data_IF_100826130270
#
_entry.id   IF_100826130270
#
_cell.length_a   1.000
_cell.length_b   1.000
_cell.length_c   1.000
_cell.angle_alpha   90.00
_cell.angle_beta   90.00
_cell.angle_gamma   90.00
#
_symmetry.space_group_name_H-M   'P 1'
#
loop_
_entity.id
_entity.type
_entity.pdbx_description
1 polymer ?
#
# COMPACT_ATOMS: atom_id res chain seq x y z
N UNK A 1 4.92 -14.86 -24.58
CA UNK A 1 6.13 -15.46 -23.94
C UNK A 1 5.57 -14.08 -22.40
N UNK A 2 5.47 -12.76 -23.23
CA UNK A 2 5.56 -12.00 -21.77
C UNK A 2 4.03 -11.14 -21.34
N UNK A 3 3.42 -12.56 -21.70
CA UNK A 3 1.23 -11.76 -21.74
C UNK A 3 0.70 -12.67 -20.33
N UNK A 4 1.86 -13.32 -19.31
CA UNK A 4 1.87 -13.95 -18.15
C UNK A 4 2.09 -13.82 -16.77
N UNK A 5 3.21 -12.49 -17.12
CA UNK A 5 3.60 -12.03 -15.70
C UNK A 5 3.14 -10.70 -14.96
N UNK A 6 2.28 -10.31 -15.94
CA UNK A 6 1.31 -8.92 -15.22
C UNK A 6 0.11 -9.62 -14.67
N UNK A 7 -0.11 -11.07 -14.24
CA UNK A 7 -1.69 -11.25 -13.84
C UNK A 7 -1.43 -11.77 -12.63
N UNK A 8 -0.39 -11.35 -11.81
CA UNK A 8 0.44 -11.45 -10.29
C UNK A 8 0.44 -10.44 -9.69
N UNK A 9 -0.05 -9.39 -9.90
CA UNK A 9 0.04 -8.33 -8.94
C UNK A 9 -1.09 -8.37 -8.09
N UNK A 10 -1.32 -9.67 -6.87
CA UNK A 10 -1.49 -10.11 -6.30
C UNK A 10 -3.43 -10.01 -6.35
N UNK A 11 -4.20 -11.47 -7.15
CA UNK A 11 -5.16 -11.89 -6.03
C UNK A 11 -6.86 -11.52 -5.90
N UNK A 12 -6.55 -10.24 -6.96
CA UNK A 12 -7.94 -9.43 -6.84
C UNK A 12 -8.99 -9.94 -7.87
N UNK A 13 -9.07 -10.76 -8.88
CA UNK A 13 -9.74 -11.25 -9.61
C UNK A 13 -10.44 -12.36 -9.97
N UNK A 14 -10.58 -13.19 -8.88
CA UNK A 14 -11.25 -14.22 -8.82
C UNK A 14 -12.93 -14.66 -8.12
N UNK A 15 -12.83 -13.65 -6.74
CA UNK A 15 -14.29 -14.22 -5.70
C UNK A 15 -14.54 -13.31 -5.23
N UNK A 16 -14.48 -11.60 -6.30
CA UNK A 16 -15.63 -10.76 -5.27
C UNK A 16 -16.41 -9.52 -6.07
N UNK A 17 -17.87 -9.99 -5.98
CA UNK A 17 -18.53 -9.21 -6.19
C UNK A 17 -18.53 -7.51 -6.28
N UNK A 18 -17.46 -6.70 -5.72
CA UNK A 18 -16.70 -5.67 -5.33
C UNK A 18 -16.83 -4.56 -6.83
N UNK A 19 -17.42 -4.14 -7.45
CA UNK A 19 -17.15 -3.24 -8.14
C UNK A 19 -16.49 -2.58 -7.64
N UNK A 20 -15.00 -2.26 -7.47
CA UNK A 20 -14.15 -1.24 -6.87
C UNK A 20 -13.25 -1.67 -8.29
N UNK A 21 -13.63 -0.78 -9.59
CA UNK A 21 -13.07 -0.57 -11.13
C UNK A 21 -11.76 0.08 -10.63
N UNK A 22 -10.79 -0.19 -10.37
CA UNK A 22 -9.69 0.67 -9.95
C UNK A 22 -9.00 1.44 -11.24
N UNK A 23 -9.62 2.93 -11.27
CA UNK A 23 -9.61 3.76 -12.34
C UNK A 23 -8.43 3.10 -12.88
N UNK A 24 -8.53 2.99 -14.69
CA UNK A 24 -7.00 3.20 -14.94
C UNK A 24 -6.66 4.33 -15.03
N UNK A 25 -6.37 5.78 -14.89
CA UNK A 25 -5.86 6.35 -14.21
C UNK A 25 -5.06 6.69 -12.95
N UNK A 26 -5.60 6.00 -12.00
CA UNK A 26 -5.00 5.88 -10.63
C UNK A 26 -4.33 4.54 -10.46
N UNK A 27 -4.30 3.48 -11.78
CA UNK A 27 -3.64 2.37 -11.98
C UNK A 27 -2.17 3.18 -11.98
N UNK A 28 -1.88 3.98 -13.35
CA UNK A 28 -1.03 4.24 -13.77
C UNK A 28 -0.29 4.87 -12.91
N UNK A 29 -0.90 6.29 -12.00
CA UNK A 29 -0.21 6.81 -11.41
C UNK A 29 0.70 6.21 -9.91
N UNK A 30 0.04 5.03 -9.79
CA UNK A 30 0.59 4.07 -8.37
C UNK A 30 2.11 3.62 -9.36
N UNK A 31 1.53 3.09 -10.65
CA UNK A 31 2.53 2.17 -11.49
C UNK A 31 3.96 3.27 -11.47
N UNK A 32 3.40 4.27 -11.70
CA UNK A 32 4.55 5.77 -12.07
C UNK A 32 5.13 5.55 -10.79
N UNK A 33 4.54 5.72 -9.56
CA UNK A 33 5.55 5.85 -8.36
C UNK A 33 6.03 4.64 -7.65
N UNK A 34 5.80 3.18 -7.96
CA UNK A 34 7.00 2.21 -8.18
C UNK A 34 7.91 2.24 -8.54
N UNK A 35 7.88 2.78 -9.90
CA UNK A 35 8.92 3.04 -10.89
C UNK A 35 10.05 4.07 -10.68
N UNK A 36 9.39 4.96 -10.01
CA UNK A 36 10.46 6.25 -9.55
C UNK A 36 11.30 5.72 -8.18
N UNK A 37 10.34 5.10 -6.84
CA UNK A 37 11.09 4.33 -6.59
C UNK A 37 11.76 3.31 -6.03
N UNK A 38 11.60 2.52 -7.11
CA UNK A 38 12.42 1.76 -7.87
C UNK A 38 13.79 2.00 -7.77
N UNK A 39 14.18 3.46 -8.45
CA UNK A 39 15.25 3.94 -9.67
C UNK A 39 15.72 4.16 -8.23
N UNK A 40 15.58 4.88 -6.68
CA UNK A 40 16.43 4.86 -5.11
C UNK A 40 16.16 3.72 -4.60
N UNK A 41 15.23 2.93 -4.68
CA UNK A 41 15.65 2.08 -3.93
C UNK A 41 15.53 0.84 -4.61
N UNK A 42 16.23 -0.08 -5.11
CA UNK A 42 16.34 -1.26 -5.70
C UNK A 42 16.21 -2.40 -5.23
N UNK A 43 15.31 -3.37 -5.73
CA UNK A 43 14.84 -4.81 -4.82
C UNK A 43 15.50 -5.50 -5.54
N UNK A 44 15.75 -6.96 -4.59
CA UNK A 44 16.60 -8.01 -5.75
C UNK A 44 15.50 -9.12 -5.58
N UNK A 45 15.64 -10.21 -6.54
CA UNK A 45 14.71 -11.07 -6.86
C UNK A 45 14.46 -11.84 -5.22
N UNK A 46 15.23 -11.93 -4.06
CA UNK A 46 15.14 -12.48 -3.40
C UNK A 46 13.77 -11.57 -2.32
N UNK A 47 13.73 -10.30 -2.16
CA UNK A 47 12.80 -9.20 -1.92
C UNK A 47 11.58 -9.41 -2.32
N UNK A 48 11.11 -9.74 -3.93
CA UNK A 48 10.28 -9.93 -4.45
C UNK A 48 9.70 -10.86 -4.07
N UNK A 49 10.45 -11.90 -4.04
CA UNK A 49 9.56 -13.47 -3.53
C UNK A 49 9.38 -13.64 -2.27
N UNK A 50 9.75 -12.76 -1.12
CA UNK A 50 9.38 -12.49 0.53
C UNK A 50 7.61 -11.51 0.45
N UNK A 51 7.76 -10.32 -0.48
CA UNK A 51 6.30 -9.74 -0.79
C UNK A 51 5.75 -10.43 -1.61
N UNK A 52 5.39 -11.52 -2.45
CA UNK A 52 4.97 -12.12 -2.93
C UNK A 52 3.97 -13.43 -1.76
N UNK A 53 4.69 -13.61 -0.90
CA UNK A 53 4.16 -13.97 0.44
C UNK A 53 3.54 -13.33 1.51
N UNK A 54 3.37 -11.95 0.84
CA UNK A 54 2.71 -11.29 1.99
C UNK A 54 3.71 -10.88 3.05
N UNK A 55 4.92 -11.13 3.21
CA UNK A 55 6.38 -11.15 3.88
C UNK A 55 7.19 -9.61 3.80
N UNK A 56 7.18 -8.79 4.39
CA UNK A 56 8.18 -7.62 4.79
C UNK A 56 9.67 -8.01 4.53
N UNK A 57 10.15 -8.02 3.81
CA UNK A 57 11.28 -8.36 4.04
C UNK A 57 12.48 -7.54 4.68
N UNK A 58 13.29 -8.03 5.49
CA UNK A 58 14.18 -7.36 6.74
C UNK A 58 15.62 -6.79 6.00
N UNK A 59 15.05 -5.90 4.80
CA UNK A 59 15.59 -4.93 4.48
C UNK A 59 15.65 -3.35 4.59
N UNK A 60 16.23 -2.63 4.73
CA UNK A 60 16.26 -1.20 5.13
C UNK A 60 15.70 -0.36 3.26
N UNK A 61 16.17 -1.12 2.34
CA UNK A 61 16.10 -0.58 1.08
C UNK A 61 14.10 -1.03 0.57
N UNK A 62 14.49 -1.89 1.06
CA UNK A 62 12.23 -2.79 1.08
C UNK A 62 11.30 -2.09 1.45
N UNK A 63 12.01 -1.44 3.44
CA UNK A 63 11.13 -0.78 3.71
C UNK A 63 11.08 1.03 3.48
N UNK A 64 12.07 1.15 2.56
CA UNK A 64 12.06 2.93 2.43
C UNK A 64 11.46 2.85 0.77
N UNK A 65 11.75 1.82 -0.05
CA UNK A 65 10.58 1.32 -1.54
C UNK A 65 9.46 1.88 -0.52
N UNK A 66 8.82 1.43 0.14
CA UNK A 66 7.70 1.23 0.72
C UNK A 66 7.64 2.71 1.13
N UNK A 67 8.09 3.27 1.71
CA UNK A 67 7.85 4.66 2.37
C UNK A 67 7.70 5.65 1.23
N UNK A 68 8.92 5.83 0.09
CA UNK A 68 8.58 6.28 -1.27
C UNK A 68 7.32 6.64 -1.99
N UNK A 69 6.76 4.96 -2.08
CA UNK A 69 5.60 4.73 -3.05
C UNK A 69 4.49 5.61 -1.61
N UNK A 70 4.32 5.08 -0.67
CA UNK A 70 3.45 5.48 0.06
C UNK A 70 3.56 7.33 0.44
N UNK A 71 4.36 8.17 0.30
CA UNK A 71 4.54 9.33 0.59
C UNK A 71 3.92 9.82 -0.93
N UNK A 72 4.34 9.52 -1.56
CA UNK A 72 4.15 9.96 -3.29
C UNK A 72 2.60 9.45 -3.55
N UNK A 73 1.73 8.42 -3.15
CA UNK A 73 0.47 8.20 -3.37
C UNK A 73 -0.27 8.42 -1.84
N UNK A 74 0.29 9.78 -0.99
CA UNK A 74 -0.46 10.71 -0.45
C UNK A 74 -0.21 9.72 1.09
N UNK A 75 -0.44 8.69 1.49
CA UNK A 75 -0.37 7.74 2.70
C UNK A 75 0.58 7.96 3.90
N UNK A 76 1.36 8.70 3.16
CA UNK A 76 1.85 8.86 4.45
C UNK A 76 2.70 10.41 4.37
N UNK A 77 2.46 11.17 5.41
CA UNK A 77 3.31 11.97 5.37
C UNK A 77 4.69 12.66 5.24
N UNK A 78 4.74 14.21 5.04
CA UNK A 78 6.34 14.50 5.49
C UNK A 78 6.92 14.04 6.27
N UNK A 79 6.51 13.71 7.89
CA UNK A 79 6.71 13.14 9.03
C UNK A 79 7.28 11.70 8.88
N UNK A 80 6.77 10.88 7.50
CA UNK A 80 7.04 9.54 7.53
C UNK A 80 5.89 9.12 8.69
N UNK A 81 4.43 9.62 8.82
CA UNK A 81 3.39 8.88 9.56
C UNK A 81 2.44 8.89 8.74
N UNK A 82 1.35 7.38 8.76
CA UNK A 82 0.07 7.55 8.12
C UNK A 82 -0.51 8.41 8.43
N UNK A 83 -1.01 8.65 6.90
CA UNK A 83 -1.46 10.14 6.43
C UNK A 83 -3.03 9.63 6.33
N UNK A 84 -4.52 9.61 7.63
CA UNK A 84 -5.61 9.76 7.40
C UNK A 84 -6.18 10.40 6.51
N UNK A 85 -5.70 11.54 6.25
CA UNK A 85 -6.81 12.47 5.08
C UNK A 85 -6.53 12.29 3.65
N UNK A 86 -5.13 11.28 3.46
CA UNK A 86 -4.80 11.46 2.12
C UNK A 86 -4.84 9.68 1.92
N UNK A 87 -5.15 8.71 2.85
CA UNK A 87 -5.93 7.66 2.68
C UNK A 87 -6.78 8.13 2.08
N UNK A 88 -8.13 8.65 2.83
CA UNK A 88 -9.39 9.07 2.55
C UNK A 88 -9.56 9.47 1.10
N UNK A 89 -8.52 10.41 0.49
CA UNK A 89 -8.91 11.02 -0.60
C UNK A 89 -8.49 9.70 -1.87
N UNK A 90 -7.44 8.97 -1.70
CA UNK A 90 -7.01 8.07 -2.56
C UNK A 90 -8.34 6.93 -2.49
N UNK A 91 -8.52 6.89 -1.37
CA UNK A 91 -10.06 5.73 -1.24
C UNK A 91 -11.41 6.36 -2.05
N UNK A 92 -11.69 7.86 -2.02
CA UNK A 92 -12.48 8.34 -2.87
C UNK A 92 -12.31 8.30 -4.02
N UNK A 93 -10.71 8.66 -4.87
CA UNK A 93 -10.70 8.43 -6.21
C UNK A 93 -10.95 6.92 -6.44
N UNK A 94 -10.58 6.06 -5.56
CA UNK A 94 -10.74 4.86 -5.88
C UNK A 94 -12.43 4.42 -6.08
N UNK A 95 -13.29 4.12 -4.87
CA UNK A 95 -14.25 3.94 -5.24
C UNK A 95 -15.13 4.79 -4.69
N UNK A 96 -15.19 6.15 -5.54
CA UNK A 96 -16.13 7.40 -5.76
C UNK A 96 -16.84 7.34 -4.10
N UNK A 97 -17.95 7.39 -4.05
CA UNK A 97 -19.33 8.14 -3.07
C UNK A 97 -19.40 6.72 -2.25
N UNK A 98 -19.19 5.50 -2.62
CA UNK A 98 -20.03 3.93 -2.51
C UNK A 98 -19.86 4.03 -0.85
N UNK A 99 -20.62 4.43 0.13
CA UNK A 99 -20.87 4.59 1.82
C UNK A 99 -20.54 3.50 1.67
N UNK A 100 -20.65 2.12 1.53
CA UNK A 100 -20.17 0.93 2.42
C UNK A 100 -18.67 0.50 2.21
N UNK A 101 -18.24 1.22 0.90
CA UNK A 101 -17.00 0.49 0.91
C UNK A 101 -15.98 1.85 1.46
N UNK A 102 -16.38 3.20 1.48
CA UNK A 102 -15.95 4.58 2.71
C UNK A 102 -16.37 4.00 3.70
N UNK A 103 -16.85 3.28 4.30
CA UNK A 103 -17.25 3.07 5.62
C UNK A 103 -15.81 1.54 6.21
N UNK A 104 -15.64 0.92 5.18
CA UNK A 104 -14.93 -0.38 5.49
C UNK A 104 -13.47 0.37 5.44
N UNK A 105 -13.09 1.58 4.27
CA UNK A 105 -11.92 2.51 4.59
C UNK A 105 -11.67 2.92 5.79
N UNK A 106 -12.76 3.83 6.76
CA UNK A 106 -12.72 4.72 7.96
C UNK A 106 -12.28 3.43 8.95
N UNK A 107 -12.64 2.53 9.06
CA UNK A 107 -12.58 1.51 9.96
C UNK A 107 -11.18 0.64 9.57
N UNK A 108 -10.98 0.64 8.52
CA UNK A 108 -9.33 0.22 8.26
C UNK A 108 -8.55 1.42 8.81
N UNK A 109 -8.57 2.69 8.61
CA UNK A 109 -7.70 3.79 8.78
C UNK A 109 -7.43 3.59 10.39
N UNK A 110 -8.75 3.64 11.01
CA UNK A 110 -8.66 3.68 12.25
C UNK A 110 -7.73 2.16 12.73
N UNK A 111 -7.81 0.91 12.58
CA UNK A 111 -7.07 0.14 13.10
C UNK A 111 -5.70 0.12 12.52
N UNK A 112 -5.01 0.67 11.32
CA UNK A 112 -3.69 0.77 10.82
C UNK A 112 -3.18 2.16 11.02
N UNK A 113 -3.77 3.41 11.49
CA UNK A 113 -3.52 4.60 11.78
C UNK A 113 -2.45 4.64 13.11
N UNK A 114 -2.93 3.80 14.18
CA UNK A 114 -1.96 3.35 14.67
C UNK A 114 -0.43 2.63 14.77
N UNK A 115 0.09 2.30 13.81
CA UNK A 115 0.98 2.23 13.72
C UNK A 115 2.19 3.42 13.52
N UNK A 116 1.25 4.49 13.85
CA UNK A 116 1.59 6.06 14.34
C UNK A 116 2.30 6.04 15.61
N UNK A 117 1.96 5.74 16.61
CA UNK A 117 2.11 5.25 17.91
C UNK A 117 3.16 4.20 18.46
N UNK A 118 3.33 3.87 17.34
CA UNK A 118 4.30 2.63 17.30
C UNK A 118 6.29 3.33 17.29
N UNK A 119 7.23 2.59 18.10
CA UNK A 119 8.66 3.40 18.47
C UNK A 119 9.27 3.17 16.97
N UNK A 120 9.64 4.10 16.03
CA UNK A 120 10.30 3.77 14.75
C UNK A 120 12.20 4.45 14.95
N UNK A 121 13.06 4.12 14.69
CA UNK A 121 14.28 5.24 14.83
C UNK A 121 14.73 5.97 13.56
N UNK A 122 13.86 5.83 12.52
CA UNK A 122 14.21 6.39 11.24
C UNK A 122 13.37 7.60 10.94
N UNK A 123 12.83 7.86 12.04
CA UNK A 123 12.12 9.23 11.95
C UNK A 123 11.10 9.42 10.84
N UNK A 124 11.64 10.86 10.18
CA UNK A 124 10.90 11.44 9.28
C UNK A 124 10.98 10.89 7.75
N UNK A 125 12.06 9.65 7.94
CA UNK A 125 12.46 8.91 6.36
C UNK A 125 11.24 7.71 6.64
N UNK A 126 10.46 7.51 7.37
CA UNK A 126 9.31 6.37 7.28
C UNK A 126 9.15 4.72 7.33
N UNK A 127 10.46 4.44 6.29
CA UNK A 127 10.94 3.38 6.80
C UNK A 127 10.43 2.62 7.36
N UNK A 128 10.60 2.33 8.29
CA UNK A 128 10.13 1.22 9.59
C UNK A 128 8.91 1.47 9.57
N UNK A 129 8.06 2.67 9.51
CA UNK A 129 6.66 3.10 9.65
C UNK A 129 6.18 2.63 8.29
N UNK A 130 6.56 2.28 6.85
CA UNK A 130 6.17 2.36 5.75
C UNK A 130 5.98 0.62 6.02
N UNK A 131 6.69 -0.33 6.64
CA UNK A 131 6.91 -1.96 7.21
C UNK A 131 5.85 -1.92 7.87
N UNK A 132 5.25 -1.21 8.91
CA UNK A 132 4.03 -1.39 10.03
C UNK A 132 2.94 -1.21 9.07
N UNK A 133 2.75 -0.19 8.07
CA UNK A 133 1.66 -0.07 7.60
C UNK A 133 1.59 -1.21 7.08
N UNK A 134 2.81 -2.20 5.96
CA UNK A 134 2.52 -3.26 4.97
C UNK A 134 1.68 -4.11 5.87
N UNK A 135 2.50 -4.51 6.92
CA UNK A 135 2.11 -5.34 7.83
C UNK A 135 0.51 -5.33 8.24
N UNK A 136 0.05 -3.60 8.86
CA UNK A 136 -1.29 -3.90 9.17
C UNK A 136 -2.00 -3.91 8.15
N UNK A 137 -1.67 -3.62 6.56
CA UNK A 137 -2.17 -3.89 5.44
C UNK A 137 -2.38 -5.01 5.15
N UNK A 138 -1.88 -5.86 5.15
CA UNK A 138 -2.15 -7.83 5.24
C UNK A 138 -2.94 -8.10 6.26
N UNK A 139 -2.78 -7.91 7.44
CA UNK A 139 -3.70 -8.41 8.37
C UNK A 139 -4.72 -7.99 8.32
N UNK A 140 -5.53 -6.67 7.89
CA UNK A 140 -6.82 -6.73 8.15
C UNK A 140 -7.45 -6.26 6.45
N UNK A 141 -6.70 -6.30 5.25
CA UNK A 141 -7.11 -5.97 4.30
C UNK A 141 -8.38 -6.94 3.82
N UNK A 142 -8.38 -8.26 4.00
CA UNK A 142 -9.18 -9.57 3.89
C UNK A 142 -10.52 -9.36 4.88
N UNK A 143 -10.30 -8.60 6.27
CA UNK A 143 -11.43 -8.15 6.50
C UNK A 143 -12.54 -7.35 6.27
N UNK A 144 -11.95 -6.71 5.15
CA UNK A 144 -12.59 -5.44 4.37
C UNK A 144 -13.41 -5.78 3.33
N UNK A 145 -12.70 -7.03 2.81
CA UNK A 145 -12.68 -7.61 1.17
C UNK A 145 -11.87 -6.65 0.38
N UNK A 146 -10.96 -6.50 0.24
CA UNK A 146 -10.20 -5.45 -0.28
C UNK A 146 -9.20 -6.57 -1.15
N UNK A 147 -8.73 -7.61 -0.99
CA UNK A 147 -8.04 -8.54 -1.48
C UNK A 147 -8.82 -9.83 -0.77
#
# INVERSE_FOLDING_TARGET
MFHRVLSIILFGLFTCNVKGDFSNELQKKFVGYLGECWQTYELTPKDLEDLKMLKMPDSENVKCYFACVYKKAEMMNDKGEFWEEGVKKTSLEQYGNDEALLKKVNDFIDICKKVNDEPVTDGEKGCERAALMFKCSNEHAPEFGFI
#
